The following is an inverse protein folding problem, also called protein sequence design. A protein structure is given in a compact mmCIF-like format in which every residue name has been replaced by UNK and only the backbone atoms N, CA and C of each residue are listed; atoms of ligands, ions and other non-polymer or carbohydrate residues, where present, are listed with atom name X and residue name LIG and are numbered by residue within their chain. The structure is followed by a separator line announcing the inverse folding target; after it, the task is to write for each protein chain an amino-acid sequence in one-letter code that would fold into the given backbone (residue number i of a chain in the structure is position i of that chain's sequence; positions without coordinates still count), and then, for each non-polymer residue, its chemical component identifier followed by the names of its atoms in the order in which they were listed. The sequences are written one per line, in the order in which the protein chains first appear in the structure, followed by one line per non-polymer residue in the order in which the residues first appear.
data_IF_801772625373
#
_entry.id   IF_801772625373
#
_cell.length_a   1.000
_cell.length_b   1.000
_cell.length_c   1.000
_cell.angle_alpha   90.00
_cell.angle_beta   90.00
_cell.angle_gamma   90.00
#
_symmetry.space_group_name_H-M   'P 1'
#
loop_
_entity.id
_entity.type
_entity.pdbx_description
1 polymer ?
#
# COMPACT_ATOMS: atom_id res chain seq x y z
N UNK A 1 2.10 -2.07 -27.79
CA UNK A 1 2.09 -3.80 -27.54
C UNK A 1 1.58 -4.11 -26.08
N UNK A 2 1.47 -5.31 -25.55
CA UNK A 2 1.12 -5.85 -24.32
C UNK A 2 2.63 -5.81 -24.18
N UNK A 3 3.59 -6.17 -24.08
CA UNK A 3 5.13 -6.11 -23.63
C UNK A 3 5.19 -4.66 -23.02
N UNK A 4 4.77 -3.89 -23.64
CA UNK A 4 5.33 -2.05 -23.26
C UNK A 4 4.72 -2.24 -21.81
N UNK A 5 4.06 -3.08 -21.27
CA UNK A 5 3.57 -2.94 -19.91
C UNK A 5 3.81 -3.95 -18.86
N UNK A 6 4.91 -4.60 -19.40
CA UNK A 6 5.39 -5.20 -18.67
C UNK A 6 6.67 -4.04 -17.47
N UNK A 7 7.16 -3.44 -17.91
CA UNK A 7 7.89 -2.66 -16.83
C UNK A 7 7.14 -1.90 -15.82
N UNK A 8 5.45 -1.65 -16.73
CA UNK A 8 5.23 -0.85 -14.89
C UNK A 8 4.39 -1.72 -14.47
N UNK A 9 3.76 -3.19 -14.97
CA UNK A 9 3.93 -4.28 -13.57
C UNK A 9 4.86 -4.39 -12.84
N UNK A 10 6.23 -4.55 -13.58
CA UNK A 10 7.12 -4.70 -12.35
C UNK A 10 7.32 -3.32 -11.40
N UNK A 11 7.61 -2.28 -11.92
CA UNK A 11 7.55 -1.10 -10.87
C UNK A 11 6.57 -0.76 -9.89
N UNK A 12 5.18 -1.41 -10.30
CA UNK A 12 4.05 -1.44 -9.51
C UNK A 12 4.36 -2.51 -8.04
N UNK A 13 5.02 -3.54 -8.79
CA UNK A 13 4.61 -4.78 -7.73
C UNK A 13 5.23 -5.06 -7.02
N UNK A 14 7.15 -4.38 -7.17
CA UNK A 14 8.19 -4.01 -6.39
C UNK A 14 8.21 -3.01 -5.92
N UNK A 15 7.37 -1.88 -6.32
CA UNK A 15 7.42 -0.56 -5.27
C UNK A 15 6.01 -0.54 -4.28
N UNK A 16 5.01 -1.62 -5.05
CA UNK A 16 4.37 -2.50 -3.19
C UNK A 16 5.01 -3.21 -2.44
N UNK A 17 5.97 -3.87 -3.23
CA UNK A 17 6.61 -4.96 -2.04
C UNK A 17 7.12 -4.22 -0.80
N UNK A 18 8.40 -3.04 -1.49
CA UNK A 18 9.08 -2.20 -0.85
C UNK A 18 8.27 -1.36 0.24
N UNK A 19 7.26 -0.74 -0.15
CA UNK A 19 6.40 0.15 0.37
C UNK A 19 5.65 -0.55 1.56
N UNK A 20 5.69 -2.13 1.46
CA UNK A 20 4.64 -3.10 2.80
C UNK A 20 5.85 -3.54 3.12
N UNK A 21 7.28 -3.79 3.36
CA UNK A 21 8.25 -4.16 4.04
C UNK A 21 8.54 -3.46 4.90
N UNK A 22 8.32 -3.57 6.41
CA UNK A 22 9.43 -3.10 7.31
C UNK A 22 10.51 -2.74 7.29
N UNK A 23 11.18 -1.90 7.67
CA UNK A 23 12.79 -1.10 7.43
C UNK A 23 13.45 -2.33 8.39
N UNK A 24 12.72 -2.46 9.52
CA UNK A 24 13.46 -2.83 10.82
C UNK A 24 12.13 -3.86 11.30
N UNK A 25 12.55 -4.59 12.56
CA UNK A 25 11.93 -5.92 12.73
C UNK A 25 11.10 -5.27 13.60
N UNK A 26 9.69 -5.90 14.13
CA UNK A 26 8.73 -5.43 15.06
C UNK A 26 9.75 -5.20 16.36
N UNK A 27 9.72 -4.16 17.14
CA UNK A 27 10.20 -3.44 18.18
C UNK A 27 9.51 -4.53 19.62
N UNK A 28 10.15 -5.09 19.77
CA UNK A 28 9.99 -5.58 21.38
C UNK A 28 9.45 -4.81 22.33
N UNK A 29 8.28 -5.19 23.15
CA UNK A 29 7.36 -4.33 23.79
C UNK A 29 8.02 -3.92 25.01
N UNK A 30 9.35 -4.52 25.27
CA UNK A 30 10.51 -3.57 26.38
C UNK A 30 11.14 -2.10 26.05
N UNK A 31 11.03 -2.12 24.91
CA UNK A 31 11.85 -0.83 24.25
C UNK A 31 10.33 -0.02 23.60
N UNK A 32 9.09 0.16 23.93
CA UNK A 32 8.27 0.86 23.83
C UNK A 32 8.10 1.61 24.92
N UNK A 33 8.29 3.01 25.10
CA UNK A 33 7.94 4.28 26.28
C UNK A 33 5.84 4.48 26.16
N UNK A 34 5.66 4.22 24.91
CA UNK A 34 4.45 4.61 24.91
C UNK A 34 3.53 3.83 23.71
N UNK A 35 2.34 3.40 23.78
CA UNK A 35 2.06 2.58 22.85
C UNK A 35 0.64 1.72 22.83
N UNK A 36 0.69 1.64 24.57
CA UNK A 36 -0.44 0.47 25.26
C UNK A 36 -1.86 1.37 24.97
N UNK A 37 -1.60 2.46 24.58
CA UNK A 37 -3.56 2.96 24.48
C UNK A 37 -4.16 2.48 23.41
N UNK A 38 -5.80 2.55 23.41
CA UNK A 38 -6.67 1.95 22.81
C UNK A 38 -6.86 1.83 21.78
N UNK A 39 -5.75 2.69 20.91
CA UNK A 39 -5.51 3.26 19.47
C UNK A 39 -4.88 2.50 18.45
N UNK A 40 -4.57 1.37 19.08
CA UNK A 40 -4.44 0.23 17.80
C UNK A 40 -5.08 -0.02 16.55
N UNK A 41 -5.71 0.86 15.81
CA UNK A 41 -6.59 0.67 14.59
C UNK A 41 -5.63 0.05 13.54
N UNK A 42 -5.56 -1.15 13.10
CA UNK A 42 -5.01 -1.96 12.22
C UNK A 42 -5.69 -1.22 10.80
N UNK A 43 -4.78 -0.50 10.37
CA UNK A 43 -5.45 0.34 9.23
C UNK A 43 -5.80 -0.41 7.88
N UNK A 44 -5.12 -2.04 7.73
CA UNK A 44 -5.63 -2.56 6.87
C UNK A 44 -6.71 -3.80 7.11
N UNK A 45 -6.98 -3.42 8.49
CA UNK A 45 -8.19 -4.78 8.73
C UNK A 45 -9.36 -3.53 9.26
N UNK A 46 -9.82 -2.25 9.12
CA UNK A 46 -11.05 -1.49 8.95
C UNK A 46 -11.73 -1.98 10.24
N UNK A 47 -11.47 -2.41 11.11
CA UNK A 47 -12.17 -3.20 12.15
C UNK A 47 -12.00 -2.34 13.24
N UNK A 48 -12.62 -1.26 14.16
CA UNK A 48 -13.22 -1.06 15.33
C UNK A 48 -12.20 -1.92 16.35
N UNK A 49 -11.19 -2.37 16.64
CA UNK A 49 -10.36 -3.40 17.80
C UNK A 49 -11.46 -3.00 19.19
N UNK A 50 -12.00 -3.57 19.32
CA UNK A 50 -13.26 -3.82 20.50
C UNK A 50 -12.29 -4.80 21.40
N UNK A 51 -11.07 -5.53 20.93
CA UNK A 51 -10.42 -6.45 21.95
C UNK A 51 -8.98 -6.18 22.14
N UNK A 52 -9.14 -5.92 23.64
CA UNK A 52 -8.28 -6.05 24.23
C UNK A 52 -7.06 -6.83 23.72
N UNK A 53 -6.71 -7.21 22.66
CA UNK A 53 -6.01 -8.42 22.37
C UNK A 53 -4.36 -8.18 22.66
N UNK A 54 -4.23 -9.64 23.27
CA UNK A 54 -2.77 -9.84 23.34
C UNK A 54 -1.67 -8.90 22.60
N UNK A 55 -0.98 -8.26 22.60
CA UNK A 55 0.40 -7.34 21.70
C UNK A 55 0.57 -8.05 20.74
N UNK A 56 1.32 -9.56 21.21
CA UNK A 56 2.31 -10.38 20.56
C UNK A 56 1.20 -11.13 19.36
N UNK A 57 -0.50 -11.67 19.70
CA UNK A 57 -0.96 -11.70 18.39
C UNK A 57 -1.86 -10.78 18.00
N UNK A 58 -1.59 -9.51 18.22
CA UNK A 58 -2.09 -8.39 16.87
C UNK A 58 -0.76 -8.27 16.08
N UNK A 59 0.47 -8.06 16.60
CA UNK A 59 1.65 -8.15 15.63
C UNK A 59 1.61 -9.28 14.68
N UNK A 60 1.15 -10.53 15.66
CA UNK A 60 1.55 -11.91 14.42
C UNK A 60 0.19 -11.81 12.99
N UNK A 61 -0.83 -11.28 13.27
CA UNK A 61 -1.96 -10.73 12.81
C UNK A 61 -1.62 -9.72 11.55
N UNK A 62 -1.03 -9.16 11.84
CA UNK A 62 -0.58 -8.39 11.39
C UNK A 62 0.73 -8.31 10.13
N UNK A 63 1.23 -9.47 10.79
CA UNK A 63 2.58 -9.82 9.35
C UNK A 63 1.64 -10.75 8.51
N UNK A 64 1.04 -11.59 8.87
CA UNK A 64 0.18 -12.45 8.47
C UNK A 64 -0.55 -11.67 7.35
N UNK A 65 -1.50 -10.19 7.52
CA UNK A 65 -1.83 -9.91 6.58
C UNK A 65 -1.34 -9.31 5.67
N UNK A 66 0.24 -8.52 6.23
CA UNK A 66 0.89 -7.72 4.95
C UNK A 66 1.42 -9.25 4.11
N UNK A 67 1.48 -10.15 4.64
CA UNK A 67 1.78 -11.18 3.65
C UNK A 67 1.22 -11.46 2.75
N UNK A 68 -0.63 -11.49 3.04
CA UNK A 68 -1.07 -11.99 2.67
C UNK A 68 -1.62 -11.04 1.17
N UNK A 69 -1.55 -9.60 1.60
CA UNK A 69 -1.42 -8.65 0.69
C UNK A 69 -0.47 -8.70 -0.08
N UNK A 70 1.03 -8.80 0.23
CA UNK A 70 2.34 -9.14 -1.10
C UNK A 70 1.97 -9.99 -1.65
N UNK A 71 1.49 -11.01 -1.16
CA UNK A 71 0.61 -12.49 -2.09
C UNK A 71 -0.14 -12.02 -3.21
N UNK A 72 -0.93 -11.48 -3.45
CA UNK A 72 -2.37 -11.01 -3.69
C UNK A 72 -1.53 -10.25 -4.86
N UNK A 73 -0.77 -8.91 -4.63
CA UNK A 73 -0.22 -8.20 -5.63
C UNK A 73 0.81 -8.87 -6.67
N UNK A 74 1.40 -9.88 -6.02
CA UNK A 74 2.21 -10.79 -7.18
C UNK A 74 1.65 -12.02 -8.23
N UNK A 75 0.66 -12.20 -7.26
CA UNK A 75 -0.65 -13.44 -8.00
C UNK A 75 -0.95 -12.86 -9.01
N UNK A 76 -1.70 -10.84 -9.27
CA UNK A 76 -1.69 -10.52 -10.01
C UNK A 76 -0.93 -10.49 -11.24
N UNK A 77 0.29 -9.74 -10.56
CA UNK A 77 0.78 -9.40 -11.44
C UNK A 77 1.77 -10.59 -12.37
N UNK A 78 1.97 -11.63 -11.43
CA UNK A 78 1.93 -12.93 -12.59
C UNK A 78 1.45 -13.27 -13.66
N UNK A 79 0.00 -13.71 -12.81
CA UNK A 79 -0.77 -13.91 -14.40
C UNK A 79 -1.00 -12.60 -15.13
N UNK A 80 -0.75 -11.41 -15.09
CA UNK A 80 -0.76 -10.64 -16.15
C UNK A 80 0.44 -10.57 -17.10
N UNK A 81 1.31 -10.58 -16.22
CA UNK A 81 2.70 -11.50 -17.39
C UNK A 81 2.77 -12.99 -17.96
N UNK A 82 1.76 -13.74 -17.32
CA UNK A 82 1.75 -14.74 -17.90
C UNK A 82 0.73 -14.84 -18.98
N UNK A 83 0.05 -13.86 -19.29
CA UNK A 83 -1.18 -13.51 -19.95
C UNK A 83 -0.43 -12.61 -21.29
N UNK A 84 0.45 -11.83 -20.72
CA UNK A 84 1.48 -11.10 -21.79
C UNK A 84 2.17 -12.09 -22.78
N UNK A 85 2.75 -12.99 -22.12
CA UNK A 85 3.90 -14.15 -22.64
C UNK A 85 3.22 -14.58 -23.30
N UNK A 86 2.11 -15.54 -23.14
CA UNK A 86 0.83 -16.00 -23.57
C UNK A 86 0.99 -16.03 -25.23
N UNK A 87 0.44 -14.71 -25.54
CA UNK A 87 -0.16 -13.78 -26.42
C UNK A 87 1.20 -13.27 -27.00
N UNK A 88 2.20 -13.09 -26.77
CA UNK A 88 3.52 -13.05 -28.19
C UNK A 88 3.75 -14.54 -28.38
N UNK A 89 3.37 -15.70 -28.14
CA UNK A 89 3.89 -17.25 -28.18
C UNK A 89 3.13 -17.76 -29.69
N UNK A 90 3.25 -18.68 -30.59
CA UNK A 90 2.96 -18.83 -31.42
C UNK A 90 1.27 -19.27 -31.30
N UNK A 91 0.03 -19.23 -31.98
CA UNK A 91 -1.28 -19.34 -31.50
C UNK A 91 -1.34 -20.97 -30.93
N UNK A 92 -0.47 -21.90 -31.68
CA UNK A 92 -0.88 -22.77 -31.34
C UNK A 92 -0.27 -23.75 -30.37
N UNK A 93 0.65 -22.84 -29.44
CA UNK A 93 1.18 -23.58 -28.29
C UNK A 93 0.04 -24.35 -27.31
N UNK A 94 0.29 -25.30 -26.97
CA UNK A 94 -0.57 -25.81 -26.29
C UNK A 94 -0.78 -25.38 -24.45
N UNK A 95 0.45 -24.33 -24.06
CA UNK A 95 0.58 -24.07 -23.07
C UNK A 95 -0.10 -22.54 -23.06
N UNK A 96 0.19 -21.99 -24.22
CA UNK A 96 -0.40 -20.36 -24.54
C UNK A 96 -2.13 -20.88 -24.49
N UNK A 97 -2.57 -21.59 -24.92
CA UNK A 97 -3.96 -21.50 -25.33
C UNK A 97 -4.78 -22.31 -23.70
N UNK A 98 -3.69 -23.21 -22.77
CA UNK A 98 -4.06 -23.11 -21.64
C UNK A 98 -4.48 -21.58 -20.81
N UNK A 99 -2.80 -21.11 -20.91
CA UNK A 99 -3.14 -20.50 -20.00
C UNK A 99 -4.55 -19.07 -20.01
N UNK A 100 -4.31 -18.67 -21.48
CA UNK A 100 -5.36 -17.60 -21.90
C UNK A 100 -6.75 -18.05 -21.53
N UNK A 101 -7.31 -19.91 -21.92
CA UNK A 101 -8.26 -20.21 -21.27
C UNK A 101 -8.26 -20.05 -19.86
N UNK A 102 -7.34 -20.03 -19.05
CA UNK A 102 -7.65 -20.35 -17.45
C UNK A 102 -7.87 -18.74 -17.13
N UNK A 103 -6.81 -17.77 -17.28
CA UNK A 103 -6.58 -16.41 -16.90
C UNK A 103 -7.68 -15.40 -17.87
N UNK A 104 -8.17 -15.35 -19.04
CA UNK A 104 -9.11 -14.84 -19.90
C UNK A 104 -10.16 -16.02 -20.37
N UNK A 105 -11.58 -16.00 -19.39
CA UNK A 105 -12.19 -16.41 -20.13
C UNK A 105 -13.57 -15.91 -20.74
N UNK A 106 -14.33 -16.65 -21.68
CA UNK A 106 -14.81 -15.88 -22.38
C UNK A 106 -14.64 -15.61 -23.93
N UNK A 107 -13.01 -16.09 -24.05
CA UNK A 107 -12.32 -16.45 -25.52
C UNK A 107 -11.64 -15.11 -25.64
N UNK A 108 -11.59 -14.21 -24.76
CA UNK A 108 -10.81 -12.75 -24.94
C UNK A 108 -9.07 -12.86 -25.53
N UNK A 109 -8.66 -12.11 -26.25
CA UNK A 109 -7.77 -12.19 -26.86
C UNK A 109 -6.46 -11.50 -25.63
N UNK A 110 -5.40 -12.23 -25.77
CA UNK A 110 -4.36 -11.47 -24.47
C UNK A 110 -3.90 -9.96 -24.84
N UNK A 111 -3.69 -9.58 -26.01
CA UNK A 111 -4.06 -8.06 -26.63
C UNK A 111 -4.80 -7.24 -25.96
N UNK A 112 -6.19 -7.47 -25.21
CA UNK A 112 -6.68 -6.84 -24.20
C UNK A 112 -5.97 -6.26 -22.89
N UNK A 113 -4.77 -7.27 -22.62
CA UNK A 113 -4.06 -6.55 -21.74
C UNK A 113 -3.07 -5.53 -22.19
N UNK A 114 -3.15 -4.20 -21.66
CA UNK A 114 -2.31 -3.43 -22.63
C UNK A 114 -2.18 -2.28 -21.96
N UNK A 115 -1.10 -1.43 -21.84
CA UNK A 115 -0.96 -0.08 -21.38
C UNK A 115 -1.49 1.12 -21.69
N UNK A 116 -2.23 1.30 -21.11
CA UNK A 116 -2.95 2.45 -21.50
C UNK A 116 -2.73 3.99 -20.65
N UNK A 117 -3.45 5.15 -21.24
CA UNK A 117 -2.99 6.14 -20.47
C UNK A 117 -3.40 6.55 -18.86
N UNK A 118 -4.68 5.65 -18.65
CA UNK A 118 -5.03 5.42 -17.21
C UNK A 118 -4.51 4.27 -16.08
N UNK A 119 -3.80 3.13 -16.76
CA UNK A 119 -3.00 2.63 -16.04
C UNK A 119 -1.11 3.04 -15.96
N UNK A 120 -1.10 4.39 -16.90
CA UNK A 120 0.57 4.48 -17.36
C UNK A 120 -0.07 5.68 -16.23
N UNK A 121 -1.20 6.87 -15.52
CA UNK A 121 -1.77 7.26 -14.46
C UNK A 121 -1.03 7.01 -13.06
N UNK A 122 -1.76 5.59 -13.49
CA UNK A 122 -1.48 4.25 -11.95
C UNK A 122 -0.61 4.30 -11.81
N UNK A 123 0.33 4.03 -12.71
CA UNK A 123 1.76 3.32 -12.65
C UNK A 123 2.47 4.73 -11.66
N UNK A 124 2.48 5.86 -12.43
CA UNK A 124 3.26 7.23 -11.62
C UNK A 124 2.58 7.03 -10.21
N UNK A 125 1.55 7.05 -9.74
CA UNK A 125 1.09 7.20 -8.69
C UNK A 125 1.45 6.33 -7.30
N UNK A 126 1.46 4.84 -8.21
CA UNK A 126 1.99 4.22 -7.29
C UNK A 126 3.46 3.83 -7.16
N UNK A 127 4.34 4.51 -8.07
CA UNK A 127 5.79 4.58 -8.02
C UNK A 127 5.68 6.04 -7.05
N UNK A 128 5.49 6.85 -7.03
CA UNK A 128 5.25 7.98 -6.32
C UNK A 128 5.13 7.67 -4.88
N UNK A 129 4.26 7.37 -4.24
CA UNK A 129 4.47 6.78 -3.33
C UNK A 129 4.78 6.15 -2.78
N UNK A 130 5.40 5.02 -3.56
CA UNK A 130 6.70 4.00 -3.21
C UNK A 130 7.84 4.51 -2.52
N UNK A 131 7.69 5.60 -3.55
CA UNK A 131 9.67 6.28 -3.35
C UNK A 131 9.41 7.30 -2.36
N UNK A 132 8.42 7.92 -1.98
CA UNK A 132 7.67 9.02 -1.09
C UNK A 132 8.33 8.36 0.45
N UNK A 133 7.55 6.74 0.82
CA UNK A 133 7.35 6.06 1.77
C UNK A 133 9.02 5.51 1.88
N UNK A 134 9.34 4.64 0.84
CA UNK A 134 10.84 4.35 0.83
C UNK A 134 11.90 5.45 1.72
N UNK A 135 11.70 6.73 0.76
CA UNK A 135 12.34 7.61 2.07
C UNK A 135 11.94 8.06 3.08
N UNK A 136 10.96 7.89 3.31
CA UNK A 136 9.94 8.10 5.15
C UNK A 136 11.07 7.27 5.47
N UNK A 137 11.29 5.83 5.27
CA UNK A 137 11.81 4.53 5.66
C UNK A 137 13.21 4.47 6.27
N UNK A 138 14.09 5.27 5.02
CA UNK A 138 15.46 5.66 5.26
C UNK A 138 15.41 7.43 5.83
N UNK A 139 14.76 8.03 6.15
CA UNK A 139 15.19 9.40 7.16
C UNK A 139 14.59 8.80 8.68
N UNK A 140 13.62 7.65 8.36
CA UNK A 140 13.08 7.50 10.00
C UNK A 140 14.31 6.19 10.62
N UNK A 141 14.57 5.67 9.49
CA UNK A 141 15.65 4.21 9.98
C UNK A 141 15.15 3.01 11.12
N UNK A 142 15.66 3.70 12.16
CA UNK A 142 14.92 2.45 13.16
C UNK A 142 13.70 2.70 14.05
N UNK A 143 13.55 4.02 13.67
CA UNK A 143 12.42 4.69 14.34
C UNK A 143 10.74 4.54 13.53
N UNK A 144 11.01 4.30 12.42
CA UNK A 144 10.17 3.41 11.58
C UNK A 144 9.34 2.42 11.94
N UNK A 145 7.82 2.60 12.68
CA UNK A 145 7.30 1.53 12.70
C UNK A 145 5.82 1.48 11.75
N UNK A 146 4.89 0.78 11.74
CA UNK A 146 3.96 0.35 11.57
C UNK A 146 2.63 0.44 12.45
N UNK A 147 3.35 0.37 13.86
CA UNK A 147 2.71 0.85 14.85
C UNK A 147 3.10 2.29 15.55
N UNK A 148 1.88 3.01 15.99
CA UNK A 148 2.42 4.71 16.58
C UNK A 148 2.79 4.11 17.96
N UNK A 149 3.94 4.70 17.91
CA UNK A 149 4.72 4.68 19.40
C UNK A 149 6.00 4.78 19.42
N UNK A 150 6.47 5.50 20.67
CA UNK A 150 7.38 6.16 20.94
C UNK A 150 8.88 5.14 20.97
N UNK A 151 10.00 4.82 20.81
CA UNK A 151 10.82 3.88 20.85
C UNK A 151 11.97 4.81 22.21
N UNK A 152 12.74 3.98 22.74
CA UNK A 152 13.61 4.34 23.80
C UNK A 152 14.70 5.28 22.99
N UNK A 153 14.80 6.17 23.51
CA UNK A 153 15.73 6.89 22.53
C UNK A 153 15.23 7.90 21.14
N UNK A 154 14.17 7.56 21.31
CA UNK A 154 13.54 7.96 20.38
C UNK A 154 13.36 10.01 19.60
N UNK A 155 14.11 10.03 18.63
CA UNK A 155 14.60 11.54 18.35
C UNK A 155 13.41 11.99 17.11
N UNK A 156 13.08 13.24 17.42
CA UNK A 156 11.91 14.03 16.39
C UNK A 156 12.84 14.26 15.15
N UNK A 157 12.00 13.43 14.15
CA UNK A 157 13.12 13.22 12.40
C UNK A 157 12.13 14.55 11.89
N UNK A 158 12.97 15.65 11.22
CA UNK A 158 12.68 16.48 10.62
C UNK A 158 12.88 17.27 9.54
N UNK A 159 14.21 15.73 8.73
CA UNK A 159 14.36 16.00 7.84
C UNK A 159 14.05 15.40 6.37
N UNK A 160 14.54 15.76 5.09
CA UNK A 160 14.16 14.59 4.06
C UNK A 160 12.82 15.07 3.98
N UNK A 161 11.64 14.17 3.60
CA UNK A 161 10.17 14.56 3.73
C UNK A 161 9.73 14.92 4.43
N UNK A 162 9.80 15.15 6.00
CA UNK A 162 9.72 15.46 6.90
C UNK A 162 9.86 16.97 6.81
N UNK A 163 10.80 17.42 6.43
CA UNK A 163 10.75 18.96 6.49
C UNK A 163 9.71 19.63 5.32
N UNK A 164 8.57 18.80 4.74
CA UNK A 164 7.91 19.24 3.29
C UNK A 164 6.57 19.29 4.28
N UNK A 165 6.13 17.79 4.67
CA UNK A 165 4.94 18.00 5.26
C UNK A 165 5.25 17.01 6.45
N UNK A 166 3.97 17.15 7.89
CA UNK A 166 4.46 15.81 8.97
C UNK A 166 4.42 14.67 8.81
N UNK A 167 3.49 14.46 7.75
CA UNK A 167 2.99 12.79 7.75
C UNK A 167 3.30 12.52 6.02
N UNK A 168 4.52 12.38 5.47
CA UNK A 168 4.74 12.48 4.24
C UNK A 168 4.60 10.20 3.91
N UNK A 169 5.01 9.87 4.88
CA UNK A 169 4.15 8.42 4.97
C UNK A 169 3.19 7.90 4.13
N UNK A 170 2.35 8.99 5.27
CA UNK A 170 0.51 8.66 5.22
C UNK A 170 -0.17 9.38 3.41
N UNK A 171 0.77 10.28 2.98
CA UNK A 171 0.69 11.04 1.33
C UNK A 171 1.28 9.26 0.46
N UNK A 172 2.48 9.04 0.70
CA UNK A 172 2.35 8.08 0.08
C UNK A 172 1.39 7.27 -0.27
N UNK A 173 0.99 6.73 0.71
CA UNK A 173 -0.08 5.09 1.37
C UNK A 173 -0.97 5.73 0.63
N UNK A 174 -1.37 7.25 0.34
CA UNK A 174 -2.72 7.40 -0.24
C UNK A 174 -2.54 7.38 -1.46
N UNK A 175 -1.49 8.18 -2.16
CA UNK A 175 -1.48 7.97 -3.76
C UNK A 175 -0.95 6.71 -4.05
N UNK A 176 -0.71 5.45 -3.83
CA UNK A 176 -0.39 4.25 -3.99
C UNK A 176 -1.84 3.40 -3.87
N UNK A 177 -2.78 3.45 -2.78
CA UNK A 177 -4.04 3.32 -2.80
C UNK A 177 -5.14 3.33 -3.96
N UNK A 178 -4.95 5.29 -3.92
CA UNK A 178 -5.48 5.61 -5.09
C UNK A 178 -5.01 5.15 -6.49
N UNK A 179 -3.35 5.03 -6.11
CA UNK A 179 -3.10 4.59 -8.27
C UNK A 179 -3.90 2.96 -8.25
N UNK A 180 -3.51 2.26 -7.02
CA UNK A 180 -3.87 0.70 -7.19
C UNK A 180 -5.60 0.75 -7.61
N UNK A 181 -6.63 1.29 -6.89
CA UNK A 181 -7.94 1.38 -7.58
C UNK A 181 -8.00 1.41 -9.13
N UNK A 182 -7.24 2.53 -9.36
CA UNK A 182 -7.01 3.14 -10.70
C UNK A 182 -6.50 1.87 -11.36
N UNK A 183 -5.36 1.51 -11.18
CA UNK A 183 -4.70 0.17 -11.97
C UNK A 183 -5.26 -0.95 -12.02
N UNK A 184 -6.37 -1.58 -10.94
CA UNK A 184 -7.26 -3.06 -11.14
C UNK A 184 -8.54 -2.18 -11.93
N UNK A 185 -8.97 -1.49 -11.94
CA UNK A 185 -10.19 -0.87 -12.19
C UNK A 185 -9.79 -0.30 -13.89
N UNK A 186 -8.62 0.21 -14.47
CA UNK A 186 -8.77 0.66 -15.88
C UNK A 186 -9.24 -0.03 -16.73
N UNK A 187 -9.23 0.14 -18.10
CA UNK A 187 -8.75 -0.64 -19.40
C UNK A 187 -7.60 -1.24 -19.38
N UNK A 188 -7.47 -2.60 -19.99
CA UNK A 188 -5.86 -3.57 -20.16
C UNK A 188 -5.79 -3.57 -19.17
N UNK A 189 -5.79 -4.03 -17.57
CA UNK A 189 -6.02 -4.93 -16.49
C UNK A 189 -6.44 -6.39 -16.43
N UNK A 190 -6.09 -6.94 -15.98
CA UNK A 190 -6.22 -8.38 -15.99
C UNK A 190 -7.51 -8.04 -14.91
N UNK A 191 -7.05 -7.85 -13.84
CA UNK A 191 -8.40 -8.23 -12.92
C UNK A 191 -9.99 -7.60 -13.91
N UNK A 192 -9.65 -6.03 -14.25
CA UNK A 192 -11.24 -5.68 -14.93
C UNK A 192 -11.62 -6.76 -16.28
N UNK A 193 -10.37 -7.07 -17.24
CA UNK A 193 -10.74 -7.79 -18.38
C UNK A 193 -11.31 -9.11 -17.96
N UNK A 194 -9.93 -10.24 -16.97
CA UNK A 194 -10.18 -11.34 -17.32
C UNK A 194 -11.59 -11.76 -15.86
N UNK A 195 -11.55 -11.19 -14.91
CA UNK A 195 -12.30 -11.07 -13.98
C UNK A 195 -13.63 -9.98 -13.11
N UNK A 196 -13.35 -9.40 -13.07
CA UNK A 196 -14.66 -8.25 -12.93
C UNK A 196 -16.03 -8.18 -13.73
N UNK A 197 -15.55 -8.24 -15.22
CA UNK A 197 -16.54 -8.55 -16.02
C UNK A 197 -16.88 -9.53 -16.42
N UNK A 198 -16.33 -10.75 -16.09
CA UNK A 198 -16.60 -11.78 -16.61
C UNK A 198 -16.91 -12.74 -15.75
N UNK A 199 -16.68 -12.55 -14.28
CA UNK A 199 -17.47 -13.50 -12.78
C UNK A 199 -18.19 -12.70 -12.12
N UNK A 200 -19.59 -12.87 -12.21
CA UNK A 200 -20.70 -11.97 -10.90
C UNK A 200 -20.53 -12.46 -9.84
N UNK A 201 -20.02 -13.67 -9.52
CA UNK A 201 -19.02 -13.98 -8.05
C UNK A 201 -17.84 -13.21 -7.48
N UNK A 202 -17.53 -12.60 -8.47
CA UNK A 202 -16.24 -12.10 -8.05
C UNK A 202 -16.50 -10.60 -7.38
N UNK A 203 -17.10 -10.08 -6.96
CA UNK A 203 -17.48 -8.94 -6.59
C UNK A 203 -17.44 -8.89 -5.28
N UNK A 204 -18.17 -10.15 -4.89
CA UNK A 204 -18.24 -10.69 -3.11
C UNK A 204 -17.07 -10.68 -2.60
N UNK A 205 -16.03 -10.90 -3.48
CA UNK A 205 -14.47 -10.45 -2.87
C UNK A 205 -13.93 -9.31 -2.75
N UNK A 206 -14.12 -8.78 -3.77
CA UNK A 206 -13.93 -7.06 -4.14
C UNK A 206 -14.31 -6.21 -3.47
N UNK A 207 -15.59 -6.00 -3.48
CA UNK A 207 -16.61 -5.30 -2.71
C UNK A 207 -15.28 -5.32 -1.34
N UNK A 208 -15.55 -5.76 -0.58
CA UNK A 208 -14.66 -6.35 1.10
C UNK A 208 -13.17 -5.38 0.95
N UNK A 209 -12.57 -5.79 0.23
CA UNK A 209 -11.34 -4.94 -0.17
C UNK A 209 -11.57 -4.00 -0.80
N UNK A 210 -12.23 -3.25 -1.34
CA UNK A 210 -12.50 -2.09 -1.75
C UNK A 210 -12.73 -1.47 -0.38
N UNK A 211 -13.74 -1.79 0.06
CA UNK A 211 -14.29 -1.55 1.74
C UNK A 211 -13.33 -0.99 2.82
N UNK A 212 -12.45 -2.32 2.54
CA UNK A 212 -11.38 -2.12 3.70
C UNK A 212 -10.45 -1.45 3.68
N UNK A 213 -10.02 -1.28 2.36
CA UNK A 213 -9.53 -0.31 2.00
C UNK A 213 -9.38 1.58 1.60
N UNK A 214 -10.98 1.64 1.59
CA UNK A 214 -11.57 2.82 2.09
C UNK A 214 -11.57 3.14 3.69
N UNK A 215 -12.48 2.02 4.28
CA UNK A 215 -12.41 2.17 6.14
C UNK A 215 -10.71 2.44 6.18
N UNK A 216 -9.66 2.17 5.75
CA UNK A 216 -8.57 2.45 6.29
C UNK A 216 -7.87 3.18 5.91
N UNK A 217 -8.02 4.26 4.89
CA UNK A 217 -7.91 5.25 4.47
C UNK A 217 -8.58 6.41 4.94
N UNK A 218 -10.10 6.51 5.01
CA UNK A 218 -10.87 7.19 6.36
C UNK A 218 -10.53 7.36 7.73
N UNK A 219 -9.67 6.33 8.21
CA UNK A 219 -8.62 6.54 9.58
C UNK A 219 -8.10 6.80 9.57
N UNK A 220 -6.83 7.43 8.53
CA UNK A 220 -5.59 8.12 8.40
C UNK A 220 -5.74 9.49 9.00
N UNK A 221 -6.59 10.03 8.97
CA UNK A 221 -7.08 11.90 9.89
C UNK A 221 -7.05 11.28 11.23
N UNK A 222 -7.61 10.34 12.08
CA UNK A 222 -7.58 9.96 13.10
C UNK A 222 -6.15 9.52 13.65
N UNK A 223 -5.30 8.81 12.97
CA UNK A 223 -4.12 8.33 13.12
C UNK A 223 -3.33 9.24 13.34
N UNK A 224 -3.10 10.36 12.22
CA UNK A 224 -2.33 11.57 12.05
C UNK A 224 -3.01 12.29 13.36
N UNK A 225 -3.60 12.66 13.71
CA UNK A 225 -3.99 13.07 14.97
C UNK A 225 -3.01 12.57 16.17
N UNK A 226 -3.24 11.59 16.47
CA UNK A 226 -3.31 10.48 17.47
C UNK A 226 -1.54 10.19 17.35
N UNK A 227 -1.03 10.34 16.71
CA UNK A 227 0.52 10.61 16.30
C UNK A 227 1.05 11.78 16.36
N UNK A 228 0.23 13.07 16.11
CA UNK A 228 0.72 14.26 16.44
C UNK A 228 0.79 14.47 18.05
N UNK A 229 0.07 14.05 18.49
CA UNK A 229 -0.48 14.23 19.61
C UNK A 229 0.26 13.22 20.98
N UNK A 230 0.68 12.57 20.21
CA UNK A 230 2.06 11.76 21.24
C UNK A 230 3.32 11.97 21.04
N UNK A 231 3.27 12.57 19.65
CA UNK A 231 4.66 13.13 19.35
C UNK A 231 5.07 14.87 20.11
N UNK A 232 3.92 15.87 20.36
CA UNK A 232 3.44 16.63 20.96
C UNK A 232 4.20 16.48 22.81
N UNK A 233 3.72 15.09 23.32
CA UNK A 233 3.79 14.87 25.00
C UNK A 233 4.89 14.29 24.83
N UNK A 234 5.80 13.80 23.68
CA UNK A 234 6.99 13.29 24.52
C UNK A 234 7.84 14.28 24.13
N UNK A 235 7.78 15.48 22.75
CA UNK A 235 8.91 16.50 22.35
C UNK A 235 8.54 17.82 22.99
N UNK A 236 7.24 18.08 23.55
CA UNK A 236 7.16 18.96 24.17
C UNK A 236 7.24 20.51 22.56
N UNK A 237 7.65 21.34 24.06
CA UNK A 237 8.69 22.18 22.53
C UNK A 237 9.11 22.47 21.35
N UNK A 238 10.02 20.98 21.30
CA UNK A 238 10.73 20.95 20.28
C UNK A 238 9.29 20.78 18.97
N UNK A 239 8.58 19.94 19.04
CA UNK A 239 7.54 19.71 17.92
C UNK A 239 6.72 20.65 18.04
N UNK A 240 6.11 21.78 18.71
CA UNK A 240 5.59 22.73 18.35
C UNK A 240 6.56 23.56 17.47
N UNK A 241 8.14 24.20 17.61
CA UNK A 241 8.43 24.43 17.35
C UNK A 241 8.53 24.36 15.61
N UNK A 242 8.90 22.66 15.09
CA UNK A 242 9.22 21.96 13.99
C UNK A 242 7.41 21.96 13.39
N UNK A 243 6.22 21.59 14.12
CA UNK A 243 4.96 22.19 13.93
C UNK A 243 4.53 23.42 13.08
N UNK A 244 4.95 24.11 13.77
CA UNK A 244 4.84 25.98 12.99
C UNK A 244 6.36 26.00 12.31
N UNK A 245 6.99 25.44 11.38
CA UNK A 245 7.93 25.70 10.49
C UNK A 245 7.58 24.43 9.04
N UNK A 246 7.14 23.11 9.68
CA UNK A 246 6.21 22.80 8.54
C UNK A 246 4.98 22.50 8.86
N UNK A 247 3.95 23.51 8.65
CA UNK A 247 2.63 23.45 8.70
C UNK A 247 1.44 22.33 8.34
N UNK A 248 2.12 21.59 7.10
CA UNK A 248 1.29 20.89 6.43
C UNK A 248 1.37 19.49 6.82
N UNK A 249 0.11 18.87 6.62
CA UNK A 249 0.09 17.14 7.04
C UNK A 249 0.44 16.72 6.67
N UNK A 250 -0.18 16.27 5.47
CA UNK A 250 -0.42 15.25 4.07
C UNK A 250 0.37 15.94 2.86
N UNK A 251 -0.35 17.02 1.98
CA UNK A 251 0.24 17.58 0.88
C UNK A 251 0.54 19.34 0.99
N UNK A 252 1.53 20.00 0.20
CA UNK A 252 1.86 21.21 0.54
C UNK A 252 0.52 21.71 0.48
N UNK A 253 0.45 22.88 1.15
CA UNK A 253 -0.79 24.05 0.62
C UNK A 253 -2.06 23.31 1.51
N UNK A 254 -2.32 22.02 1.68
CA UNK A 254 -3.48 21.17 2.33
C UNK A 254 -3.14 21.78 4.36
N UNK A 255 -3.80 22.20 5.33
CA UNK A 255 -3.66 22.59 6.41
C UNK A 255 -4.15 21.21 7.03
#
# INVERSE_FOLDING_TARGET
MPLEKIPAILLIVLGMHIALTAPTPPTPKSQRRFGDGPVGINWLGGGINLIKANTIATSQIQLKQLTSIKAGYWTCAVAELCIIVAGTMESDSAWSKRVVALLLPNGKHPYCIRLTPTTTLATILVVSGAVIRYWCFREMGRYFTFHITILENHKLVMTGPYSIVRHPSYAGTILMAVGQVIWYTAPGSWLREGIIYQIKLAWLLIIPVILCMFLGLANTPRRMMAEDAMLKKEFGKEWDKWAKAVPYRLFPGIH
#
